data_IF_780859242195
#
_entry.id   IF_780859242195
#
_cell.length_a   1.000
_cell.length_b   1.000
_cell.length_c   1.000
_cell.angle_alpha   90.00
_cell.angle_beta   90.00
_cell.angle_gamma   90.00
#
_symmetry.space_group_name_H-M   'P 1'
#
loop_
_entity.id
_entity.type
_entity.pdbx_description
1 polymer ?
#
# COMPACT_ATOMS: atom_id res chain seq x y z
N UNK A 1 1.28 -32.48 -9.05
CA UNK A 1 0.15 -31.64 -8.03
C UNK A 1 1.06 -30.36 -7.51
N UNK A 2 0.79 -29.40 -7.72
CA UNK A 2 1.15 -28.02 -7.13
C UNK A 2 0.83 -27.61 -5.74
N UNK A 3 1.68 -28.03 -4.72
CA UNK A 3 1.36 -27.78 -3.52
C UNK A 3 0.53 -26.48 -3.55
N UNK A 4 -0.23 -26.25 -2.93
CA UNK A 4 -0.86 -24.68 -2.51
C UNK A 4 -0.14 -24.14 -1.41
N UNK A 5 0.41 -23.07 -2.05
CA UNK A 5 1.44 -22.25 -1.03
C UNK A 5 0.89 -21.60 0.20
N UNK A 6 -0.21 -21.71 0.30
CA UNK A 6 -1.28 -21.04 1.28
C UNK A 6 -2.17 -22.19 1.37
N UNK A 7 -2.95 -22.20 2.98
CA UNK A 7 -4.11 -22.47 3.04
C UNK A 7 -5.08 -21.72 2.50
N UNK A 8 -6.76 -21.83 2.30
CA UNK A 8 -7.48 -20.50 1.67
C UNK A 8 -8.00 -20.13 3.09
N UNK A 9 -8.11 -20.24 4.27
CA UNK A 9 -8.60 -19.27 4.87
C UNK A 9 -6.58 -18.56 5.33
N UNK A 10 -5.48 -19.02 5.35
CA UNK A 10 -4.35 -18.32 5.13
C UNK A 10 -4.46 -17.06 4.23
N UNK A 11 -4.80 -17.47 2.99
CA UNK A 11 -5.06 -16.10 1.88
C UNK A 11 -6.26 -15.28 2.28
N UNK A 12 -7.45 -16.02 2.62
CA UNK A 12 -7.98 -14.57 2.93
C UNK A 12 -7.79 -13.57 4.01
N UNK A 13 -7.29 -14.19 4.61
CA UNK A 13 -6.99 -13.22 6.20
C UNK A 13 -5.56 -12.20 5.75
N UNK A 14 -4.76 -12.76 4.79
CA UNK A 14 -3.36 -12.06 3.74
C UNK A 14 -4.29 -10.81 2.45
N UNK A 15 -5.06 -11.29 2.43
CA UNK A 15 -5.98 -10.53 1.37
C UNK A 15 -6.58 -9.48 2.39
N UNK A 16 -7.33 -9.72 3.54
CA UNK A 16 -8.01 -9.10 4.48
C UNK A 16 -7.41 -8.19 4.98
N UNK A 17 -5.96 -8.20 5.69
CA UNK A 17 -4.93 -7.22 6.38
C UNK A 17 -4.36 -6.37 4.77
N UNK A 18 -4.14 -6.91 3.84
CA UNK A 18 -4.24 -5.43 3.00
C UNK A 18 -4.80 -5.20 2.55
N UNK A 19 -6.10 -5.38 2.16
CA UNK A 19 -7.56 -4.48 1.89
C UNK A 19 -7.98 -3.42 3.22
N UNK A 20 -8.09 -4.38 4.50
CA UNK A 20 -7.71 -3.36 5.70
C UNK A 20 -7.15 -2.03 6.06
N UNK A 21 -5.69 -2.48 5.28
CA UNK A 21 -4.51 -1.26 5.21
C UNK A 21 -4.93 -0.71 4.66
N UNK A 22 -4.69 -0.49 3.17
CA UNK A 22 -5.08 0.20 1.88
C UNK A 22 -6.16 1.19 2.31
N UNK A 23 -7.49 0.43 2.71
CA UNK A 23 -8.82 0.95 2.86
C UNK A 23 -7.87 2.10 4.09
N UNK A 24 -8.12 2.16 5.25
CA UNK A 24 -7.62 2.53 6.24
C UNK A 24 -6.65 4.00 6.03
N UNK A 25 -5.29 3.75 5.39
CA UNK A 25 -4.83 4.53 4.83
C UNK A 25 -5.60 5.67 4.08
N UNK A 26 -5.62 5.26 3.01
CA UNK A 26 -6.48 6.49 2.09
C UNK A 26 -7.85 6.79 3.17
N UNK A 27 -8.66 6.34 3.76
CA UNK A 27 -9.26 6.76 4.56
C UNK A 27 -8.76 8.49 6.17
N UNK A 28 -7.96 7.79 6.54
CA UNK A 28 -6.76 8.53 7.18
C UNK A 28 -6.31 9.93 6.43
N UNK A 29 -5.65 9.35 5.74
CA UNK A 29 -5.48 10.70 4.56
C UNK A 29 -5.75 11.67 4.69
N UNK A 30 -7.67 11.43 3.85
CA UNK A 30 -8.44 12.63 3.58
C UNK A 30 -9.01 12.68 4.67
N UNK A 31 -8.82 12.24 6.16
CA UNK A 31 -8.97 12.85 7.35
C UNK A 31 -7.97 13.79 7.66
N UNK A 32 -6.88 13.75 7.60
CA UNK A 32 -5.78 14.33 8.00
C UNK A 32 -4.79 14.74 6.68
N UNK A 33 -6.11 15.28 5.90
CA UNK A 33 -5.63 16.22 4.47
C UNK A 33 -4.84 17.68 4.76
N UNK A 34 -5.55 17.89 6.06
CA UNK A 34 -4.74 19.51 6.14
C UNK A 34 -3.43 18.97 7.40
N UNK A 35 -3.48 17.86 8.11
CA UNK A 35 -2.97 17.91 9.15
C UNK A 35 -1.36 17.19 9.17
N UNK A 36 -0.77 15.72 9.50
CA UNK A 36 0.40 15.55 10.13
C UNK A 36 1.26 15.82 8.23
N UNK A 37 0.37 14.62 6.94
CA UNK A 37 0.52 14.06 6.10
C UNK A 37 1.08 15.74 5.38
N UNK A 38 0.23 16.84 5.59
CA UNK A 38 0.64 18.29 4.90
C UNK A 38 1.73 19.04 5.33
N UNK A 39 2.34 18.76 6.47
CA UNK A 39 2.86 19.11 7.31
C UNK A 39 4.82 18.58 6.96
N UNK A 40 4.72 17.50 6.68
CA UNK A 40 5.95 16.71 6.16
C UNK A 40 6.13 17.31 4.92
N UNK A 41 5.24 17.21 4.10
CA UNK A 41 5.06 17.80 2.74
C UNK A 41 6.06 18.98 2.62
N UNK A 42 5.32 20.00 3.63
CA UNK A 42 5.84 21.15 3.43
C UNK A 42 7.04 21.54 4.21
N UNK A 43 7.52 20.60 5.23
CA UNK A 43 8.99 20.58 5.64
C UNK A 43 9.88 20.02 4.56
N UNK A 44 9.48 19.32 3.77
CA UNK A 44 9.95 18.52 2.50
C UNK A 44 10.22 19.49 1.22
N UNK A 45 9.98 20.49 1.22
CA UNK A 45 9.55 22.15 0.67
C UNK A 45 8.67 21.93 -0.81
N UNK A 46 7.66 21.17 0.00
CA UNK A 46 6.45 21.02 -1.36
C UNK A 46 5.74 22.04 -0.98
N UNK A 47 5.20 23.34 -2.37
CA UNK A 47 4.02 24.08 -2.07
C UNK A 47 2.71 22.79 -1.24
N UNK A 48 1.60 24.21 -1.01
CA UNK A 48 0.76 23.72 -0.32
C UNK A 48 -0.08 23.06 -1.54
N UNK A 49 -0.84 23.75 -2.46
CA UNK A 49 -1.81 23.06 -3.17
C UNK A 49 -0.51 21.68 -3.66
N UNK A 50 0.63 21.63 -4.33
CA UNK A 50 1.20 20.31 -4.38
C UNK A 50 0.55 19.15 -3.33
N UNK A 51 1.22 19.27 -2.19
CA UNK A 51 0.57 18.62 -0.94
C UNK A 51 -0.63 18.29 -0.98
N UNK A 52 -1.21 18.94 -1.04
CA UNK A 52 -2.72 18.47 -1.07
C UNK A 52 -3.41 17.68 -2.28
N UNK A 53 -2.47 17.99 -3.37
CA UNK A 53 -2.75 17.53 -4.38
C UNK A 53 -1.66 15.61 -4.60
N UNK A 54 -0.78 15.53 -3.48
CA UNK A 54 -0.26 14.27 -3.27
C UNK A 54 -1.51 13.47 -2.60
N UNK A 55 -1.69 13.95 -1.59
CA UNK A 55 -2.18 13.29 0.00
C UNK A 55 -3.60 12.73 -0.80
N UNK A 56 -4.32 13.45 -2.21
CA UNK A 56 -5.72 13.67 -2.51
C UNK A 56 -5.26 12.10 -3.78
N UNK A 57 -4.32 12.17 -4.21
CA UNK A 57 -3.99 11.24 -5.06
C UNK A 57 -3.52 10.51 -4.61
N UNK A 58 -2.98 9.80 -3.79
CA UNK A 58 -2.41 9.24 -3.07
C UNK A 58 -3.49 8.40 -2.26
N UNK A 59 -4.65 9.10 -1.41
CA UNK A 59 -5.71 8.57 -0.86
C UNK A 59 -6.52 8.03 -1.79
N UNK A 60 -6.65 8.06 -2.99
CA UNK A 60 -7.52 8.08 -4.37
C UNK A 60 -6.83 6.73 -4.55
N UNK A 61 -5.55 6.49 -4.59
CA UNK A 61 -5.11 5.23 -5.12
C UNK A 61 -4.92 4.33 -4.09
N UNK A 62 -5.27 4.60 -2.79
CA UNK A 62 -4.84 3.73 -2.06
C UNK A 62 -6.58 2.92 -1.67
N UNK A 63 -7.25 3.81 -1.41
CA UNK A 63 -8.82 3.40 -1.66
C UNK A 63 -9.27 2.34 -2.87
N UNK A 64 -8.70 2.87 -4.02
CA UNK A 64 -8.82 2.01 -5.77
C UNK A 64 -8.23 0.59 -4.92
N UNK A 65 -6.91 0.62 -4.61
CA UNK A 65 -5.64 -0.65 -4.98
C UNK A 65 -7.21 -1.84 -3.58
N UNK A 66 -7.13 -1.14 -2.33
CA UNK A 66 -7.89 -1.73 -1.82
C UNK A 66 -9.11 -2.30 -2.07
N UNK A 67 -10.38 -1.44 -2.10
CA UNK A 67 -11.43 -1.93 -3.40
C UNK A 67 -11.23 -3.13 -4.46
N UNK A 68 -9.72 -2.86 -5.45
CA UNK A 68 -9.82 -3.85 -6.18
C UNK A 68 -9.05 -5.31 -5.76
N UNK A 69 -8.28 -5.14 -4.53
CA UNK A 69 -7.69 -6.39 -3.66
C UNK A 69 -9.33 -6.72 -2.99
N UNK A 70 -9.99 -6.22 -2.00
CA UNK A 70 -11.16 -6.73 -1.92
C UNK A 70 -11.74 -7.54 -3.24
N UNK A 71 -11.87 -7.44 -4.62
CA UNK A 71 -12.72 -8.06 -5.21
C UNK A 71 -12.35 -8.88 -6.18
N UNK A 72 -11.07 -8.70 -6.31
CA UNK A 72 -10.38 -9.33 -7.13
C UNK A 72 -8.90 -10.48 -6.71
N UNK A 73 -8.76 -11.43 -7.13
CA UNK A 73 -7.47 -12.39 -6.61
C UNK A 73 -6.82 -12.71 -7.50
N UNK A 74 -5.92 -11.57 -8.15
CA UNK A 74 -5.25 -11.84 -9.55
C UNK A 74 -3.97 -11.48 -9.72
N UNK A 75 -2.68 -12.24 -10.16
CA UNK A 75 -1.64 -12.35 -10.19
C UNK A 75 -1.01 -10.58 -10.29
N UNK A 76 -1.33 -10.13 -11.25
CA UNK A 76 -1.33 -9.25 -12.16
C UNK A 76 -1.50 -7.56 -11.09
N UNK A 77 -2.66 -8.09 -10.25
CA UNK A 77 -2.91 -6.95 -9.04
C UNK A 77 -2.31 -6.79 -8.28
N UNK A 78 -1.74 -7.77 -7.56
CA UNK A 78 -0.85 -7.72 -6.90
C UNK A 78 0.15 -7.27 -7.33
N UNK A 79 0.91 -7.54 -8.79
CA UNK A 79 2.24 -6.71 -8.75
C UNK A 79 1.93 -5.09 -9.15
N UNK A 80 1.04 -5.03 -9.33
CA UNK A 80 0.55 -3.80 -9.54
C UNK A 80 -0.03 -2.93 -7.94
N UNK A 81 -0.30 -2.97 -7.21
CA UNK A 81 -0.51 -2.71 -5.88
C UNK A 81 0.80 -2.77 -5.44
N UNK A 82 1.39 -4.09 -5.51
CA UNK A 82 3.17 -3.75 -5.25
C UNK A 82 4.33 -2.70 -6.29
N UNK A 83 3.72 -2.30 -7.26
CA UNK A 83 4.39 -1.24 -7.88
C UNK A 83 3.96 -0.09 -7.49
N UNK A 84 2.61 0.07 -6.89
CA UNK A 84 2.60 1.66 -6.46
C UNK A 84 3.14 1.60 -5.23
N UNK A 85 2.87 0.63 -4.31
CA UNK A 85 4.01 0.67 -2.96
C UNK A 85 4.89 1.19 -2.70
N UNK A 86 5.69 0.89 -4.03
CA UNK A 86 7.33 1.02 -4.29
C UNK A 86 7.63 2.16 -4.68
N UNK A 87 6.58 2.53 -5.38
CA UNK A 87 6.56 3.87 -6.01
C UNK A 87 6.44 4.94 -5.01
N UNK A 88 5.44 4.99 -4.25
CA UNK A 88 5.72 5.65 -3.14
C UNK A 88 6.35 5.51 -2.02
N UNK A 89 7.21 4.49 -1.88
CA UNK A 89 8.04 4.39 -0.98
C UNK A 89 9.09 4.82 -1.77
N UNK A 90 9.41 5.13 -2.73
CA UNK A 90 10.54 5.63 -3.50
C UNK A 90 10.45 6.77 -3.47
N UNK A 91 9.60 7.54 -3.61
CA UNK A 91 9.01 8.97 -3.39
C UNK A 91 9.02 9.33 -2.09
N UNK A 92 8.58 8.88 -1.01
CA UNK A 92 9.03 8.90 0.52
C UNK A 92 10.59 9.17 1.03
N UNK A 93 11.25 8.09 0.37
CA UNK A 93 12.55 8.10 0.55
C UNK A 93 13.74 8.69 0.12
N UNK A 94 13.26 9.67 -1.09
CA UNK A 94 14.03 10.90 -2.15
C UNK A 94 13.09 11.82 -1.14
N UNK A 95 12.11 12.27 -0.94
CA UNK A 95 11.76 13.67 0.02
C UNK A 95 11.95 13.68 0.89
N UNK A 96 11.42 12.16 1.87
CA UNK A 96 11.93 12.28 3.36
C UNK A 96 12.79 10.97 3.52
N UNK A 97 13.62 11.20 3.58
CA UNK A 97 14.87 9.62 3.53
C UNK A 97 14.57 9.60 5.01
N UNK A 98 14.57 10.69 6.65
CA UNK A 98 13.95 10.73 7.44
C UNK A 98 12.73 9.37 8.67
N UNK A 99 12.11 8.90 7.63
CA UNK A 99 10.94 7.99 7.51
C UNK A 99 11.53 6.70 7.85
N UNK A 100 12.79 6.51 7.30
CA UNK A 100 13.44 4.65 7.67
C UNK A 100 13.11 4.92 9.06
N UNK A 101 14.08 5.94 9.60
CA UNK A 101 14.23 5.86 11.20
C UNK A 101 13.37 6.53 12.38
N UNK A 102 12.39 6.78 11.26
CA UNK A 102 10.85 7.32 12.44
C UNK A 102 10.12 5.74 13.30
N UNK A 103 10.23 6.60 13.77
CA UNK A 103 9.46 5.08 15.44
C UNK A 103 8.38 4.69 14.77
N UNK A 104 7.55 4.52 14.06
CA UNK A 104 6.54 4.44 13.52
C UNK A 104 6.61 3.48 12.72
N UNK A 105 7.96 3.06 11.63
CA UNK A 105 8.49 2.51 10.79
C UNK A 105 7.89 2.98 9.54
N UNK A 106 7.08 4.00 9.24
CA UNK A 106 6.25 4.53 7.93
C UNK A 106 6.86 3.76 6.56
N UNK A 107 8.10 3.77 6.27
CA UNK A 107 8.87 3.19 5.29
C UNK A 107 9.07 1.60 5.63
N UNK A 108 9.68 1.10 6.80
CA UNK A 108 9.64 0.13 7.40
C UNK A 108 8.76 -1.33 6.98
N UNK A 109 7.70 -0.91 7.09
CA UNK A 109 6.15 -1.61 7.19
C UNK A 109 5.92 -2.09 5.84
N UNK A 110 6.67 -1.34 4.86
CA UNK A 110 6.91 -1.70 3.59
C UNK A 110 7.18 -2.93 3.14
N UNK A 111 8.18 -3.83 3.51
CA UNK A 111 9.07 -4.44 3.66
C UNK A 111 8.18 -5.72 4.00
N UNK A 112 7.37 -6.05 5.00
CA UNK A 112 6.80 -7.19 5.30
C UNK A 112 5.39 -7.19 4.73
N UNK A 113 4.59 -5.69 4.19
CA UNK A 113 3.69 -6.18 3.01
C UNK A 113 4.05 -6.06 1.67
N UNK A 114 5.38 -6.19 0.88
CA UNK A 114 6.26 -6.67 0.01
C UNK A 114 5.98 -8.20 -0.26
N UNK A 115 6.61 -8.66 1.30
CA UNK A 115 6.72 -9.92 1.24
C UNK A 115 5.39 -10.57 1.22
N UNK A 116 4.18 -10.11 1.63
CA UNK A 116 2.81 -10.87 1.89
C UNK A 116 1.84 -10.36 0.78
N UNK A 117 2.62 -9.24 -0.15
CA UNK A 117 1.99 -9.32 -1.41
C UNK A 117 2.60 -10.19 -2.68
N UNK A 118 4.05 -10.80 -2.60
CA UNK A 118 4.57 -11.65 -3.45
C UNK A 118 3.76 -12.56 -2.71
N UNK A 119 3.70 -13.25 -0.88
CA UNK A 119 3.14 -14.63 -0.98
C UNK A 119 2.27 -14.99 -2.25
N UNK A 120 1.33 -13.67 -2.01
CA UNK A 120 -0.09 -14.27 -2.48
C UNK A 120 -0.47 -13.76 -3.80
N UNK A 121 1.09 -13.55 -4.79
CA UNK A 121 1.17 -12.99 -6.18
C UNK A 121 1.33 -14.64 -6.54
N UNK A 122 2.35 -15.18 -5.75
CA UNK A 122 2.76 -16.73 -5.95
C UNK A 122 1.16 -17.38 -5.95
N UNK A 123 0.26 -17.25 -4.98
CA UNK A 123 -0.42 -17.95 -4.45
C UNK A 123 -1.76 -17.50 -5.75
N UNK A 124 -2.01 -17.10 -6.55
CA UNK A 124 -2.52 -16.64 -7.35
C UNK A 124 -2.18 -17.11 -8.61
N UNK A 125 -1.05 -17.21 -9.12
CA UNK A 125 -0.53 -17.92 -9.86
C UNK A 125 -0.76 -19.31 -10.09
N UNK A 126 -0.47 -20.10 -8.69
CA UNK A 126 -0.75 -21.22 -8.23
C UNK A 126 -2.54 -21.86 -8.47
N UNK A 127 -3.41 -20.70 -8.40
CA UNK A 127 -4.26 -21.02 -7.81
C UNK A 127 -5.29 -19.87 -8.62
N UNK A 128 -5.72 -19.86 -9.68
CA UNK A 128 -6.54 -18.61 -10.39
C UNK A 128 -7.89 -19.02 -10.02
N UNK A 129 -8.58 -17.79 -9.80
CA UNK A 129 -9.82 -17.81 -9.25
C UNK A 129 -10.65 -17.72 -11.04
N UNK A 130 -11.98 -18.55 -11.02
CA UNK A 130 -12.12 -17.90 -12.65
C UNK A 130 -13.20 -16.89 -12.42
#
# INVERSE_FOLDING_TARGET
>A
MSASLMSARSRRWARLSLVLLWLWTGAVSLWELHGQSADLLHAAGLSQPLSQTLILAGAGLDLLLGAALWRWHAAGLYLAVGGAMLLMTLLGSLLLPELWLHPLGPLSKNLPIAALLLLLFEDAKTNPRP
#
